data_IF_544465520914
#
_entry.id   IF_544465520914
#
_cell.length_a   1.000
_cell.length_b   1.000
_cell.length_c   1.000
_cell.angle_alpha   90.00
_cell.angle_beta   90.00
_cell.angle_gamma   90.00
#
_symmetry.space_group_name_H-M   'P 1'
#
loop_
_entity.id
_entity.type
_entity.pdbx_description
1 polymer ?
#
# COMPACT_ATOMS: atom_id res chain seq x y z
N UNK A 1 7.76 -11.92 -50.75
CA UNK A 1 8.03 -10.74 -50.86
C UNK A 1 6.79 -10.30 -48.79
N UNK A 2 8.00 -10.26 -47.91
CA UNK A 2 7.43 -9.95 -46.67
C UNK A 2 7.41 -8.74 -47.00
N UNK A 3 5.96 -7.93 -47.21
CA UNK A 3 6.02 -6.32 -47.08
C UNK A 3 5.74 -6.33 -45.44
N UNK A 4 7.00 -5.06 -45.20
CA UNK A 4 7.17 -4.69 -43.38
C UNK A 4 6.47 -4.11 -43.83
N UNK A 5 5.18 -3.87 -42.72
CA UNK A 5 4.33 -2.70 -42.70
C UNK A 5 5.24 -1.76 -41.91
N UNK A 6 4.75 0.09 -42.68
CA UNK A 6 5.29 0.54 -42.17
C UNK A 6 5.00 1.32 -40.76
N UNK A 7 6.31 1.24 -39.73
CA UNK A 7 5.65 1.75 -38.36
C UNK A 7 4.75 2.95 -38.41
N UNK A 8 4.28 4.21 -39.03
CA UNK A 8 3.34 4.98 -39.37
C UNK A 8 2.11 3.96 -39.30
N UNK A 9 2.24 3.40 -40.61
CA UNK A 9 0.91 2.40 -40.71
C UNK A 9 0.03 1.56 -38.85
N UNK A 10 1.31 1.17 -38.68
CA UNK A 10 1.65 0.60 -37.17
C UNK A 10 0.32 1.60 -36.03
N UNK A 11 1.29 2.79 -35.97
CA UNK A 11 0.93 3.73 -35.26
C UNK A 11 -0.79 4.64 -35.41
N UNK A 12 -1.07 4.41 -37.15
CA UNK A 12 -2.71 5.17 -37.34
C UNK A 12 -3.37 3.83 -36.77
N UNK A 13 -3.04 2.45 -36.92
CA UNK A 13 -3.96 1.84 -36.57
C UNK A 13 -3.91 1.82 -35.02
N UNK A 14 -3.20 1.73 -34.39
CA UNK A 14 -3.04 1.37 -32.55
C UNK A 14 -4.02 2.66 -32.41
N UNK A 15 -3.98 4.08 -32.82
CA UNK A 15 -4.89 4.33 -32.64
C UNK A 15 -6.44 4.74 -32.76
N UNK A 16 -6.69 4.09 -34.16
CA UNK A 16 -8.05 3.77 -34.50
C UNK A 16 -8.89 2.63 -33.79
N UNK A 17 -7.95 1.92 -33.69
CA UNK A 17 -8.74 0.47 -32.71
C UNK A 17 -8.46 0.29 -31.40
N UNK A 18 -7.28 1.23 -31.22
CA UNK A 18 -6.97 1.69 -29.24
C UNK A 18 -6.10 0.84 -28.82
N UNK A 19 -5.48 1.40 -27.50
CA UNK A 19 -4.57 0.20 -27.07
C UNK A 19 -4.60 -1.19 -26.52
N UNK A 20 -5.97 -1.71 -26.14
CA UNK A 20 -6.63 -2.46 -25.35
C UNK A 20 -6.33 -3.85 -26.80
N UNK A 21 -7.40 -3.50 -27.37
CA UNK A 21 -7.26 -4.84 -28.77
C UNK A 21 -6.06 -4.65 -29.80
N UNK A 22 -5.19 -3.57 -29.55
CA UNK A 22 -3.84 -3.47 -30.12
C UNK A 22 -3.15 -4.68 -30.30
N UNK A 23 -2.80 -4.64 -28.40
CA UNK A 23 -2.09 -5.33 -27.60
C UNK A 23 -2.42 -6.79 -27.47
N UNK A 24 -3.68 -6.79 -27.71
CA UNK A 24 -4.01 -8.43 -28.02
C UNK A 24 -3.72 -8.77 -29.04
N UNK A 25 -3.54 -8.50 -30.15
CA UNK A 25 -3.89 -8.62 -31.37
C UNK A 25 -2.13 -8.65 -31.88
N UNK A 26 -1.22 -7.62 -31.39
CA UNK A 26 -0.20 -8.13 -31.19
C UNK A 26 0.47 -9.49 -30.46
N UNK A 27 0.15 -10.12 -29.15
CA UNK A 27 0.24 -10.81 -28.23
C UNK A 27 0.40 -11.75 -28.66
N UNK A 28 -1.17 -11.99 -30.23
CA UNK A 28 -1.01 -13.17 -30.66
C UNK A 28 -0.61 -13.89 -31.43
N UNK A 29 0.15 -12.75 -32.12
CA UNK A 29 1.04 -12.32 -34.07
C UNK A 29 2.19 -12.64 -32.96
N UNK A 30 2.86 -11.97 -32.30
CA UNK A 30 4.35 -12.50 -31.52
C UNK A 30 3.94 -13.49 -30.93
N UNK A 31 3.30 -14.24 -29.92
CA UNK A 31 2.87 -15.34 -29.55
C UNK A 31 2.66 -16.81 -29.63
N UNK A 32 2.83 -16.80 -30.95
CA UNK A 32 1.90 -17.93 -31.62
C UNK A 32 2.76 -19.25 -31.51
N UNK A 33 3.64 -19.46 -30.95
CA UNK A 33 4.50 -20.65 -31.07
C UNK A 33 4.63 -20.91 -29.40
N UNK A 34 4.41 -20.43 -28.23
CA UNK A 34 4.85 -20.74 -26.90
C UNK A 34 3.79 -21.63 -26.43
N UNK A 35 2.61 -21.61 -26.24
CA UNK A 35 1.76 -22.60 -25.81
C UNK A 35 1.15 -23.89 -25.92
N UNK A 36 2.13 -24.47 -27.15
CA UNK A 36 1.67 -26.19 -27.53
C UNK A 36 2.40 -27.03 -27.31
N UNK A 37 3.77 -26.76 -27.15
CA UNK A 37 5.27 -27.74 -26.94
C UNK A 37 5.48 -28.16 -25.51
N UNK A 38 4.88 -28.12 -24.46
CA UNK A 38 4.97 -28.53 -23.12
C UNK A 38 3.62 -29.51 -22.44
N UNK A 39 2.54 -29.73 -22.99
CA UNK A 39 1.79 -30.75 -22.75
C UNK A 39 1.58 -32.05 -23.74
N UNK A 40 2.14 -32.87 -23.83
CA UNK A 40 1.94 -34.03 -24.70
C UNK A 40 2.95 -34.87 -24.69
N UNK A 41 3.31 -35.77 -24.31
CA UNK A 41 3.98 -36.72 -24.74
C UNK A 41 2.76 -37.82 -24.51
N UNK A 42 2.74 -38.01 -26.00
CA UNK A 42 1.47 -38.97 -26.03
C UNK A 42 1.93 -40.29 -25.18
N UNK A 43 0.87 -40.74 -24.22
CA UNK A 43 0.58 -41.92 -24.16
C UNK A 43 -0.10 -42.50 -25.21
N UNK A 44 0.42 -43.69 -25.59
CA UNK A 44 -0.65 -44.30 -26.23
C UNK A 44 -1.48 -44.98 -25.85
N UNK A 45 -2.73 -44.61 -25.48
CA UNK A 45 -3.96 -44.77 -25.28
C UNK A 45 -3.97 -46.42 -26.09
N UNK A 46 -4.25 -47.98 -25.50
CA UNK A 46 -4.59 -48.78 -25.59
C UNK A 46 -5.60 -48.86 -25.20
N UNK A 47 -6.39 -48.95 -26.65
CA UNK A 47 -8.16 -48.62 -26.35
C UNK A 47 -8.24 -50.17 -26.04
N UNK A 48 -8.55 -50.81 -24.72
CA UNK A 48 -9.12 -52.13 -24.44
C UNK A 48 -10.26 -52.11 -24.29
N UNK A 49 -10.99 -52.33 -25.19
CA UNK A 49 -12.51 -52.92 -25.15
C UNK A 49 -13.17 -53.16 -23.77
N UNK A 50 -12.77 -54.16 -23.12
CA UNK A 50 -13.00 -54.82 -22.17
C UNK A 50 -11.88 -53.99 -21.12
N UNK A 51 -12.42 -53.89 -19.83
CA UNK A 51 -11.75 -52.77 -18.71
C UNK A 51 -11.34 -53.49 -17.54
N UNK A 52 -11.69 -55.32 -17.71
CA UNK A 52 -11.31 -56.18 -16.94
C UNK A 52 -10.18 -57.21 -17.49
N UNK A 53 -9.84 -56.66 -18.95
CA UNK A 53 -8.78 -57.65 -19.42
C UNK A 53 -7.49 -57.15 -19.30
N UNK A 54 -6.38 -58.10 -18.81
CA UNK A 54 -4.75 -57.30 -18.44
C UNK A 54 -4.33 -56.73 -20.24
N UNK A 55 -3.68 -56.00 -19.27
CA UNK A 55 -3.11 -54.91 -20.25
C UNK A 55 -1.49 -55.65 -20.57
N UNK A 56 -0.86 -55.88 -21.67
CA UNK A 56 0.27 -55.99 -21.94
C UNK A 56 1.39 -54.84 -21.93
N UNK A 57 2.56 -55.07 -21.04
CA UNK A 57 3.52 -53.76 -20.89
C UNK A 57 4.92 -54.28 -21.26
N UNK A 58 5.51 -53.50 -22.11
CA UNK A 58 6.57 -53.69 -22.10
C UNK A 58 7.54 -54.40 -21.18
N UNK A 59 8.18 -55.20 -21.31
CA UNK A 59 9.44 -55.95 -20.38
C UNK A 59 10.34 -55.00 -20.23
N UNK A 60 10.87 -53.44 -20.94
CA UNK A 60 11.84 -52.76 -20.85
C UNK A 60 11.71 -51.33 -20.18
N UNK A 61 10.48 -51.57 -19.49
CA UNK A 61 9.81 -50.45 -19.30
C UNK A 61 10.23 -50.47 -17.31
N UNK A 62 10.65 -49.62 -17.07
CA UNK A 62 11.17 -49.88 -15.21
C UNK A 62 10.27 -49.25 -14.58
N UNK A 63 9.53 -50.57 -13.59
CA UNK A 63 9.04 -49.64 -12.28
C UNK A 63 9.05 -48.51 -11.40
N UNK A 64 7.92 -47.82 -11.64
CA UNK A 64 8.19 -46.56 -10.89
C UNK A 64 8.03 -46.78 -9.49
N UNK A 65 9.28 -47.18 -8.66
CA UNK A 65 8.97 -47.16 -7.27
C UNK A 65 8.04 -45.97 -6.76
N UNK A 66 6.97 -46.37 -5.65
CA UNK A 66 5.78 -44.94 -5.13
C UNK A 66 6.92 -44.57 -4.35
N UNK A 67 7.08 -42.83 -4.68
CA UNK A 67 7.53 -42.09 -3.36
C UNK A 67 7.15 -41.50 -2.44
N UNK A 68 5.72 -42.56 -2.28
CA UNK A 68 5.01 -41.97 -0.86
C UNK A 68 5.21 -43.02 0.33
N UNK A 69 6.30 -44.08 0.14
CA UNK A 69 6.31 -44.84 1.50
C UNK A 69 7.24 -44.44 2.13
N UNK A 70 7.94 -43.25 2.60
CA UNK A 70 8.67 -43.11 3.55
C UNK A 70 8.16 -42.01 4.16
N UNK A 71 7.16 -41.76 5.13
CA UNK A 71 7.09 -41.03 5.96
C UNK A 71 7.53 -39.72 6.08
N UNK A 72 7.42 -38.85 5.44
CA UNK A 72 8.20 -37.23 5.59
C UNK A 72 7.41 -37.17 7.26
N UNK A 73 8.23 -37.81 8.22
CA UNK A 73 7.85 -37.23 9.33
C UNK A 73 7.74 -35.11 9.79
N UNK A 74 6.96 -35.24 10.00
CA UNK A 74 7.13 -33.64 9.82
C UNK A 74 7.74 -33.39 11.37
N UNK A 75 9.37 -32.77 10.64
CA UNK A 75 9.53 -32.96 11.60
C UNK A 75 9.37 -31.26 12.37
N UNK A 76 9.22 -31.76 14.10
CA UNK A 76 7.86 -30.60 14.71
C UNK A 76 9.17 -29.66 14.78
N UNK A 77 9.12 -28.54 13.89
CA UNK A 77 10.20 -27.52 14.27
C UNK A 77 9.80 -26.96 15.10
N UNK A 78 11.19 -26.77 16.00
CA UNK A 78 10.51 -25.75 17.46
C UNK A 78 10.65 -23.87 16.86
N UNK A 79 8.95 -23.72 17.35
CA UNK A 79 8.47 -22.52 16.73
C UNK A 79 8.73 -21.68 17.76
N UNK A 80 9.30 -20.50 17.53
CA UNK A 80 9.70 -19.62 18.64
C UNK A 80 8.08 -18.82 18.40
N UNK A 81 7.55 -19.14 20.03
CA UNK A 81 6.35 -18.58 20.15
C UNK A 81 6.23 -16.91 19.82
N UNK A 82 7.50 -16.04 19.67
CA UNK A 82 7.17 -15.02 19.04
C UNK A 82 6.79 -14.97 17.57
N UNK A 83 7.24 -15.53 16.67
CA UNK A 83 7.20 -15.81 15.78
C UNK A 83 6.09 -16.72 14.97
N UNK A 84 5.78 -17.61 15.98
CA UNK A 84 4.56 -18.08 15.08
C UNK A 84 3.26 -17.86 14.97
N UNK A 85 2.61 -17.93 13.91
CA UNK A 85 1.54 -17.82 13.70
C UNK A 85 0.19 -18.27 14.19
N UNK A 86 0.42 -19.05 14.72
CA UNK A 86 -0.60 -20.11 15.54
C UNK A 86 -0.89 -18.91 16.95
N UNK A 87 0.20 -18.68 17.12
CA UNK A 87 0.40 -17.84 19.00
C UNK A 87 -0.35 -16.25 18.80
N UNK A 88 -1.63 -16.13 19.02
CA UNK A 88 -2.55 -14.63 19.30
C UNK A 88 -2.34 -13.76 18.16
N UNK A 89 -3.13 -12.65 18.63
CA UNK A 89 -3.06 -11.83 17.19
C UNK A 89 -2.76 -10.26 17.41
N UNK A 90 -1.97 -9.47 17.56
CA UNK A 90 -1.44 -8.37 17.24
C UNK A 90 -2.37 -7.32 18.00
N UNK A 91 -2.27 -7.10 19.12
CA UNK A 91 -3.43 -6.42 19.84
C UNK A 91 -2.38 -5.03 19.96
N UNK A 92 -2.70 -4.10 18.93
CA UNK A 92 -2.17 -3.00 18.91
C UNK A 92 -2.65 -1.93 20.13
N UNK A 93 -3.50 -1.72 20.60
CA UNK A 93 -4.00 -0.87 22.07
C UNK A 93 -3.38 -1.36 23.23
N UNK A 94 -3.26 -2.68 23.29
CA UNK A 94 -2.79 -3.60 24.00
C UNK A 94 -0.89 -3.69 24.38
N UNK A 95 -0.65 -3.17 23.46
CA UNK A 95 1.03 -3.24 22.85
C UNK A 95 1.17 -1.42 23.48
N UNK A 96 0.66 -0.65 22.73
CA UNK A 96 0.62 0.78 23.17
C UNK A 96 0.20 0.78 24.25
N UNK A 97 0.04 0.86 25.29
CA UNK A 97 -0.23 0.37 26.54
C UNK A 97 1.10 -0.19 27.22
N UNK A 98 1.29 -0.89 26.83
CA UNK A 98 2.33 -1.68 27.85
C UNK A 98 3.82 -1.37 27.88
N UNK A 99 4.07 -0.38 26.38
CA UNK A 99 5.15 -0.39 26.01
C UNK A 99 5.29 1.60 26.12
N UNK A 100 4.09 2.13 26.69
CA UNK A 100 3.87 3.13 26.89
C UNK A 100 5.37 4.04 27.34
N UNK A 101 5.93 3.71 28.32
CA UNK A 101 7.35 3.70 29.42
C UNK A 101 8.27 4.26 27.81
N UNK A 102 8.39 3.46 27.09
CA UNK A 102 9.35 3.51 25.67
C UNK A 102 9.11 4.86 24.59
N UNK A 103 7.59 5.16 24.85
CA UNK A 103 7.72 6.37 24.21
C UNK A 103 7.82 7.51 24.65
N UNK A 104 7.85 7.47 26.03
CA UNK A 104 8.36 8.39 27.62
C UNK A 104 9.56 8.45 27.54
N UNK A 105 10.34 7.46 27.76
CA UNK A 105 11.85 7.00 27.54
C UNK A 105 12.26 8.36 26.25
N UNK A 106 11.65 7.91 25.23
CA UNK A 106 12.17 8.34 23.94
C UNK A 106 12.24 9.71 23.88
N UNK A 107 10.85 10.61 24.50
CA UNK A 107 10.57 11.99 24.77
C UNK A 107 11.73 12.50 25.85
N UNK A 108 12.29 11.76 26.37
CA UNK A 108 13.25 12.43 27.61
C UNK A 108 14.45 12.30 26.97
N UNK A 109 15.03 11.48 25.91
CA UNK A 109 16.11 11.30 25.29
C UNK A 109 16.57 12.13 24.40
N UNK A 110 15.27 12.44 23.45
CA UNK A 110 14.77 13.52 22.90
C UNK A 110 15.37 15.09 23.55
N UNK A 111 14.55 15.69 24.81
CA UNK A 111 14.85 16.38 25.14
C UNK A 111 16.26 16.85 25.88
N UNK A 112 17.29 15.56 26.46
CA UNK A 112 18.34 15.67 26.77
C UNK A 112 19.60 16.14 25.61
N UNK A 113 19.04 15.52 24.12
CA UNK A 113 19.45 15.37 22.76
C UNK A 113 19.39 16.97 22.09
N UNK A 114 18.06 17.52 22.70
CA UNK A 114 18.21 19.32 22.52
C UNK A 114 18.54 20.11 23.61
N UNK A 115 19.13 19.45 24.77
CA UNK A 115 19.87 20.28 25.57
C UNK A 115 21.03 20.20 25.40
N UNK A 116 21.83 19.51 25.26
CA UNK A 116 23.10 19.30 25.05
C UNK A 116 23.51 19.63 23.73
N UNK A 117 22.73 19.66 22.62
CA UNK A 117 22.96 20.57 20.70
C UNK A 117 23.00 22.19 21.53
N UNK A 118 21.93 22.62 22.32
CA UNK A 118 22.30 23.71 23.00
C UNK A 118 23.62 24.02 23.66
N UNK A 119 24.05 23.57 24.32
CA UNK A 119 24.96 23.63 24.95
C UNK A 119 26.58 23.79 24.62
N UNK A 120 26.38 21.96 23.18
CA UNK A 120 27.75 22.10 22.29
C UNK A 120 27.72 22.72 21.39
N UNK A 121 28.80 22.96 20.28
CA UNK A 121 29.00 23.99 19.15
C UNK A 121 27.64 23.43 18.62
N UNK A 122 26.80 24.35 17.58
CA UNK A 122 26.17 23.75 16.59
C UNK A 122 26.47 22.97 15.73
N UNK A 123 27.85 22.78 15.35
CA UNK A 123 28.02 22.15 13.78
C UNK A 123 27.88 20.26 14.38
N UNK A 124 27.32 19.57 14.95
CA UNK A 124 26.79 18.37 15.08
C UNK A 124 25.81 18.00 14.03
N UNK A 125 26.27 18.13 12.71
CA UNK A 125 25.46 17.39 12.06
C UNK A 125 24.40 16.04 12.24
N UNK A 126 25.27 15.33 13.17
CA UNK A 126 24.80 13.66 13.17
C UNK A 126 23.30 14.03 14.44
N UNK A 127 23.51 14.58 15.58
CA UNK A 127 22.78 15.53 16.45
C UNK A 127 22.05 16.05 15.81
N UNK A 128 21.93 16.82 14.75
CA UNK A 128 20.58 17.59 13.90
C UNK A 128 19.58 16.39 13.61
N UNK A 129 20.35 15.62 12.88
CA UNK A 129 19.44 14.61 12.06
C UNK A 129 18.86 13.82 12.76
N UNK A 130 19.53 13.24 14.43
CA UNK A 130 18.92 12.48 14.67
C UNK A 130 18.14 13.31 15.47
N UNK A 131 18.18 14.25 16.01
CA UNK A 131 16.64 15.31 16.64
C UNK A 131 15.86 15.36 15.65
N UNK A 132 15.90 15.29 14.57
CA UNK A 132 14.75 15.25 13.35
C UNK A 132 14.31 14.63 12.75
N UNK A 133 14.57 13.49 12.80
CA UNK A 133 14.31 11.89 12.77
C UNK A 133 13.36 11.59 13.86
N UNK A 134 13.96 12.02 15.24
CA UNK A 134 12.78 11.32 16.18
C UNK A 134 11.62 12.81 15.95
N UNK A 135 11.95 13.94 15.96
CA UNK A 135 10.15 14.65 16.14
C UNK A 135 9.87 14.14 14.25
N UNK A 136 10.36 13.87 13.49
CA UNK A 136 9.56 13.74 12.44
C UNK A 136 8.77 11.84 12.67
N UNK A 137 9.34 11.08 13.33
CA UNK A 137 8.44 9.89 13.73
C UNK A 137 7.70 10.14 14.85
N UNK A 138 7.63 10.96 16.36
CA UNK A 138 6.76 11.40 16.66
C UNK A 138 5.71 12.27 16.05
N UNK A 139 5.71 12.93 14.88
CA UNK A 139 4.41 13.72 14.26
C UNK A 139 4.00 12.79 12.84
N UNK A 140 4.78 11.91 12.36
CA UNK A 140 4.11 10.57 11.95
C UNK A 140 2.80 10.03 12.76
N UNK A 141 3.42 9.48 14.17
CA UNK A 141 2.72 9.19 14.78
C UNK A 141 1.81 9.31 15.25
N UNK A 142 1.70 10.66 15.76
CA UNK A 142 0.55 11.76 15.90
C UNK A 142 -0.43 11.47 15.14
N UNK A 143 -0.25 11.63 13.59
CA UNK A 143 -1.20 12.03 12.15
C UNK A 143 -1.46 10.31 12.15
N UNK A 144 -0.80 9.57 12.48
CA UNK A 144 -1.55 8.23 12.61
C UNK A 144 -2.57 8.09 13.63
N UNK A 145 -2.69 8.47 14.59
CA UNK A 145 -3.33 8.04 15.47
C UNK A 145 -4.79 9.55 15.77
N UNK A 146 -4.04 10.60 14.73
CA UNK A 146 -5.67 11.58 14.39
C UNK A 146 -6.43 10.31 13.17
N UNK A 147 -6.03 10.31 12.71
CA UNK A 147 -6.02 9.53 11.43
C UNK A 147 -7.17 8.44 11.87
N UNK A 148 -6.71 7.39 12.58
CA UNK A 148 -7.33 6.15 13.25
C UNK A 148 -8.45 6.61 13.78
N UNK A 149 -8.20 7.46 15.03
CA UNK A 149 -9.55 8.24 15.85
C UNK A 149 -10.49 8.83 14.57
N UNK A 150 -10.41 9.83 13.59
CA UNK A 150 -10.82 9.74 12.56
C UNK A 150 -11.68 8.96 11.91
N UNK A 151 -10.92 7.62 11.32
CA UNK A 151 -11.86 6.51 11.05
C UNK A 151 -12.71 5.97 11.66
N UNK A 152 -12.17 6.05 12.91
CA UNK A 152 -12.92 4.93 13.94
C UNK A 152 -14.78 6.11 13.99
N UNK A 153 -14.35 7.37 14.13
CA UNK A 153 -15.33 8.54 14.49
C UNK A 153 -16.19 8.48 13.07
N UNK A 154 -15.94 8.32 12.09
CA UNK A 154 -16.87 7.64 10.68
C UNK A 154 -18.01 7.84 11.08
N UNK A 155 -18.01 7.16 12.12
CA UNK A 155 -19.67 6.49 12.43
C UNK A 155 -20.25 7.36 13.51
N UNK A 156 -21.31 8.01 13.04
CA UNK A 156 -22.17 8.29 14.52
C UNK A 156 -23.54 7.39 14.48
N UNK A 157 -23.71 7.37 15.92
CA UNK A 157 -24.94 6.74 16.13
C UNK A 157 -25.97 7.54 16.46
N UNK A 158 -26.84 7.53 15.53
CA UNK A 158 -28.21 8.41 16.12
C UNK A 158 -28.82 7.90 16.85
N UNK A 159 -29.74 8.89 17.41
CA UNK A 159 -30.82 8.78 18.65
C UNK A 159 -31.65 7.36 18.25
N UNK A 160 -32.12 7.04 17.00
CA UNK A 160 -33.09 5.89 16.57
C UNK A 160 -32.31 4.95 16.63
N UNK A 161 -30.99 4.45 17.19
CA UNK A 161 -29.80 3.33 16.85
C UNK A 161 -29.23 3.29 15.07
N UNK A 162 -29.63 3.88 14.42
CA UNK A 162 -29.36 4.04 13.34
C UNK A 162 -27.74 4.02 13.11
N UNK A 163 -26.97 3.94 12.37
CA UNK A 163 -25.47 4.28 12.05
C UNK A 163 -25.52 5.06 11.04
N UNK A 164 -24.91 6.31 11.21
CA UNK A 164 -24.98 7.52 10.28
C UNK A 164 -23.36 7.64 9.84
N UNK A 165 -23.11 7.25 8.49
CA UNK A 165 -21.43 7.50 8.21
C UNK A 165 -21.59 8.94 7.44
N UNK A 166 -20.78 9.73 8.24
CA UNK A 166 -20.32 10.99 7.42
C UNK A 166 -20.03 11.17 6.02
N UNK A 167 -20.45 11.59 5.49
CA UNK A 167 -19.79 11.78 3.78
C UNK A 167 -18.58 12.67 4.24
N UNK A 168 -17.69 12.62 3.39
CA UNK A 168 -16.79 13.48 2.59
C UNK A 168 -16.54 14.75 2.72
N UNK A 169 -17.47 15.34 2.36
CA UNK A 169 -18.49 16.81 2.43
C UNK A 169 -18.61 17.11 3.57
N UNK A 170 -19.12 16.29 4.58
CA UNK A 170 -19.67 16.66 5.76
C UNK A 170 -18.09 16.96 6.73
N UNK A 171 -17.06 16.02 6.68
CA UNK A 171 -16.21 15.91 7.46
C UNK A 171 -15.06 16.77 6.86
N UNK A 172 -15.66 17.63 5.68
CA UNK A 172 -14.29 18.57 5.49
C UNK A 172 -15.61 20.39 5.92
N UNK A 173 -16.42 20.28 6.12
CA UNK A 173 -17.08 21.07 6.83
C UNK A 173 -17.28 20.96 8.11
N UNK A 174 -16.92 20.09 8.70
CA UNK A 174 -16.62 19.68 10.25
C UNK A 174 -15.37 20.64 10.09
N UNK A 175 -13.84 19.99 9.59
CA UNK A 175 -12.67 20.23 9.50
C UNK A 175 -12.40 21.62 9.41
N UNK A 176 -13.70 22.72 8.32
CA UNK A 176 -13.43 24.00 8.48
C UNK A 176 -13.81 24.64 10.06
N UNK A 177 -15.23 24.28 10.37
CA UNK A 177 -15.69 24.74 11.37
C UNK A 177 -14.70 24.58 12.56
N UNK A 178 -13.71 23.34 12.65
CA UNK A 178 -12.90 23.19 13.95
C UNK A 178 -11.46 24.22 13.65
N UNK A 179 -11.39 24.07 12.17
CA UNK A 179 -10.18 25.29 12.22
C UNK A 179 -10.42 26.73 12.43
N UNK A 180 -11.68 27.11 12.04
CA UNK A 180 -12.54 28.58 12.36
C UNK A 180 -12.14 28.89 13.60
N UNK A 181 -12.96 27.42 14.76
CA UNK A 181 -12.86 28.12 16.24
C UNK A 181 -11.32 27.98 16.60
N UNK A 182 -10.50 27.22 15.96
CA UNK A 182 -8.84 26.77 16.45
C UNK A 182 -8.26 28.78 16.07
N UNK A 183 -8.94 29.26 14.72
CA UNK A 183 -7.98 30.37 14.80
C UNK A 183 -8.69 31.45 15.22
N UNK A 184 -10.06 31.44 15.68
CA UNK A 184 -10.86 32.44 16.69
C UNK A 184 -10.36 32.09 18.12
N UNK A 185 -10.52 31.16 18.54
CA UNK A 185 -9.77 31.31 20.11
C UNK A 185 -8.13 31.58 20.03
N UNK A 186 -7.45 31.28 19.27
CA UNK A 186 -6.34 31.93 18.76
C UNK A 186 -5.89 32.83 18.84
N UNK A 187 -6.63 34.10 18.58
CA UNK A 187 -7.06 35.43 18.04
C UNK A 187 -6.56 35.93 16.78
N UNK A 188 -5.72 34.41 15.92
CA UNK A 188 -5.30 34.72 14.09
C UNK A 188 -6.50 34.97 13.39
N UNK A 189 -7.86 34.50 13.48
CA UNK A 189 -8.55 34.78 12.35
C UNK A 189 -8.40 36.31 11.45
N UNK A 190 -8.62 37.22 12.06
CA UNK A 190 -8.34 38.86 11.55
C UNK A 190 -7.03 38.75 10.41
N UNK A 191 -6.05 37.92 11.34
CA UNK A 191 -5.09 37.99 10.06
C UNK A 191 -4.70 37.13 9.12
N UNK A 192 -5.24 36.08 9.42
CA UNK A 192 -5.49 35.24 8.33
C UNK A 192 -6.32 35.62 7.49
N UNK A 193 -7.74 36.62 7.39
CA UNK A 193 -8.35 37.04 6.41
C UNK A 193 -7.94 38.52 5.70
N UNK A 194 -6.84 38.77 6.46
CA UNK A 194 -6.40 39.95 5.74
C UNK A 194 -5.34 39.53 4.56
N UNK A 195 -4.30 38.95 4.95
CA UNK A 195 -3.66 37.80 4.38
C UNK A 195 -4.64 36.51 2.90
N UNK A 196 -5.57 36.90 3.43
CA UNK A 196 -6.82 35.94 2.09
C UNK A 196 -6.89 37.15 1.20
N UNK A 197 -7.36 38.63 1.93
CA UNK A 197 -7.59 39.41 1.12
C UNK A 197 -6.77 40.32 0.57
N UNK A 198 -5.11 40.29 0.55
CA UNK A 198 -4.13 41.03 0.13
C UNK A 198 -4.15 40.25 -1.02
N UNK A 199 -3.71 38.46 -1.16
CA UNK A 199 -3.71 37.36 -1.76
C UNK A 199 -4.91 37.78 -3.31
N UNK A 200 -6.15 37.59 -2.75
CA UNK A 200 -7.32 37.41 -3.78
C UNK A 200 -7.18 39.04 -4.60
N UNK A 201 -7.09 40.07 -4.02
CA UNK A 201 -6.74 41.57 -4.66
C UNK A 201 -5.37 41.58 -5.39
N UNK A 202 -4.38 40.99 -5.55
CA UNK A 202 -3.39 40.71 -6.05
C UNK A 202 -3.30 39.33 -7.55
N UNK A 203 -4.31 38.85 -6.95
CA UNK A 203 -5.09 37.70 -8.01
C UNK A 203 -5.70 38.46 -8.78
N UNK A 204 -6.61 39.39 -8.49
CA UNK A 204 -7.85 40.16 -9.44
C UNK A 204 -6.85 41.39 -10.17
N UNK A 205 -5.92 42.16 -9.54
CA UNK A 205 -5.03 42.70 -10.54
C UNK A 205 -4.19 42.01 -11.49
N UNK A 206 -3.79 40.95 -11.23
CA UNK A 206 -3.23 40.08 -12.50
C UNK A 206 -4.10 39.63 -13.57
N UNK A 207 -5.67 39.07 -12.82
CA UNK A 207 -6.38 38.96 -13.99
C UNK A 207 -7.10 39.99 -14.88
N UNK A 208 -6.98 41.27 -14.04
CA UNK A 208 -6.97 42.37 -15.24
C UNK A 208 -6.05 43.09 -15.61
N UNK A 209 -4.99 42.28 -15.65
CA UNK A 209 -3.89 43.04 -16.71
C UNK A 209 -2.98 44.63 -16.12
N UNK A 210 -3.68 44.78 -14.84
CA UNK A 210 -3.66 46.21 -14.34
C UNK A 210 -1.85 45.95 -13.62
N UNK A 211 -1.03 46.77 -14.63
CA UNK A 211 0.48 46.80 -13.82
C UNK A 211 0.57 47.57 -12.82
N UNK A 212 1.84 47.71 -12.49
CA UNK A 212 2.09 47.87 -10.72
C UNK A 212 2.01 49.45 -10.59
#
# INVERSE_FOLDING_TARGET
MEEETSFEALLKLRDQVGLKSFKEFESKVLFKNKSEKSQKRSRKEVNNEDDEAPLEISSKTPFKKSKNAVNRQFQARSRDPRFDSRIGTFNEEKFQKKYDFAFKLRDQELEDLKATQKKEDKDDKKKKYLIQRIENQKRENSKKLINKVRNNNKVEVLVDGTKFYKTKKLQRTEDLVNKFIELKNAGQLEKHLDKRRKRQAGKERKKMNIEK
#
